data_IF_583458357412
#
_entry.id   IF_583458357412
#
_cell.length_a   1.000
_cell.length_b   1.000
_cell.length_c   1.000
_cell.angle_alpha   90.00
_cell.angle_beta   90.00
_cell.angle_gamma   90.00
#
_symmetry.space_group_name_H-M   'P 1'
#
loop_
_entity.id
_entity.type
_entity.pdbx_description
1 polymer ?
#
# COMPACT_ATOMS: atom_id res chain seq x y z
N UNK A 1 -27.56 -3.02 4.60
CA UNK A 1 -26.85 -4.07 4.81
C UNK A 1 -26.40 -4.73 3.48
N UNK A 2 -26.58 -4.97 2.22
CA UNK A 2 -26.21 -5.23 1.11
C UNK A 2 -24.92 -5.09 -0.08
N UNK A 3 -24.59 -4.08 0.09
CA UNK A 3 -23.14 -3.56 -0.98
C UNK A 3 -22.07 -3.65 -0.39
N UNK A 4 -21.76 -4.30 1.03
CA UNK A 4 -20.82 -4.64 1.58
C UNK A 4 -20.16 -5.77 1.56
N UNK A 5 -21.09 -6.58 2.09
CA UNK A 5 -21.13 -7.84 1.86
C UNK A 5 -20.80 -8.58 0.37
N UNK A 6 -21.50 -7.95 -0.66
CA UNK A 6 -21.32 -8.10 -1.78
C UNK A 6 -20.01 -7.68 -2.51
N UNK A 7 -19.21 -6.59 -1.72
CA UNK A 7 -17.92 -6.01 -2.55
C UNK A 7 -16.14 -7.26 -1.64
N UNK A 8 -17.03 -7.63 -0.62
CA UNK A 8 -16.16 -8.12 0.54
C UNK A 8 -15.81 -9.74 -0.38
N UNK A 9 -17.68 -10.23 -0.49
CA UNK A 9 -17.43 -11.67 -0.92
C UNK A 9 -16.72 -11.86 -2.45
N UNK A 10 -16.90 -10.41 -3.55
CA UNK A 10 -15.73 -10.41 -4.87
C UNK A 10 -14.73 -10.51 -4.20
N UNK A 11 -14.23 -10.12 -3.30
CA UNK A 11 -12.55 -9.87 -3.14
C UNK A 11 -12.47 -11.25 -2.99
N UNK A 12 -13.19 -11.97 -1.78
CA UNK A 12 -12.69 -12.63 -1.13
C UNK A 12 -12.59 -14.19 -2.46
N UNK A 13 -13.82 -14.10 -3.34
CA UNK A 13 -14.11 -14.98 -4.24
C UNK A 13 -12.88 -14.81 -5.15
N UNK A 14 -12.58 -13.91 -5.38
CA UNK A 14 -11.45 -13.92 -6.50
C UNK A 14 -10.35 -14.10 -5.74
N UNK A 15 -9.90 -13.48 -4.18
CA UNK A 15 -8.47 -13.83 -4.26
C UNK A 15 -8.67 -15.67 -3.67
N UNK A 16 -9.32 -16.12 -3.76
CA UNK A 16 -9.46 -17.57 -3.27
C UNK A 16 -9.21 -18.26 -4.70
N UNK A 17 -9.50 -17.81 -5.59
CA UNK A 17 -9.39 -18.24 -7.22
C UNK A 17 -7.66 -18.10 -7.50
N UNK A 18 -6.91 -17.09 -7.07
CA UNK A 18 -5.74 -16.85 -7.44
C UNK A 18 -4.55 -17.75 -6.76
N UNK A 19 -3.80 -17.92 -6.95
CA UNK A 19 -2.78 -19.33 -7.13
C UNK A 19 -2.31 -18.10 -5.91
N UNK A 20 -1.31 -19.16 -5.10
CA UNK A 20 -0.45 -18.80 -3.61
C UNK A 20 0.62 -17.86 -4.27
N UNK A 21 1.08 -18.05 -5.51
CA UNK A 21 2.27 -17.35 -6.30
C UNK A 21 1.99 -15.85 -6.57
N UNK A 22 0.34 -15.01 -6.39
CA UNK A 22 -0.21 -13.80 -6.59
C UNK A 22 0.08 -13.24 -4.69
N UNK A 23 1.08 -12.17 -5.14
CA UNK A 23 1.15 -11.34 -3.32
C UNK A 23 -0.37 -10.51 -3.34
N UNK A 24 -0.77 -10.64 -2.25
CA UNK A 24 -2.35 -9.97 -1.65
C UNK A 24 -1.79 -8.42 -0.65
N UNK A 25 -1.37 -7.55 -1.13
CA UNK A 25 -1.01 -6.18 -0.39
C UNK A 25 -1.71 -4.96 -0.47
N UNK A 26 -1.42 -4.42 0.57
CA UNK A 26 -2.37 -3.36 0.71
C UNK A 26 -0.82 -2.27 1.51
N UNK A 27 -2.04 -0.99 1.38
CA UNK A 27 -1.08 0.35 1.94
C UNK A 27 -2.28 0.91 3.04
N UNK A 28 -1.86 1.21 4.10
CA UNK A 28 -2.76 1.92 5.01
C UNK A 28 -1.99 2.77 6.12
N UNK A 29 -2.66 3.72 5.87
CA UNK A 29 -1.84 4.88 7.04
C UNK A 29 -2.74 4.64 8.35
N UNK A 30 -1.84 4.75 8.85
CA UNK A 30 -2.86 4.42 10.32
C UNK A 30 -2.55 5.67 11.38
N UNK A 31 -2.50 6.47 11.06
CA UNK A 31 -2.52 7.97 11.85
C UNK A 31 -1.64 7.67 13.05
N UNK A 32 -0.66 7.11 13.37
CA UNK A 32 -0.18 6.80 15.12
C UNK A 32 -1.12 6.57 16.05
N UNK A 33 -2.11 5.49 15.26
CA UNK A 33 -3.28 4.65 15.71
C UNK A 33 -3.89 5.16 16.03
N UNK A 34 -4.38 6.50 16.45
CA UNK A 34 -4.88 7.40 16.87
C UNK A 34 -6.73 7.16 15.57
N UNK A 35 -7.58 7.11 16.03
CA UNK A 35 -8.83 7.22 15.35
C UNK A 35 -9.65 8.29 15.33
N UNK A 36 -10.74 8.30 14.11
CA UNK A 36 -11.61 9.40 14.21
C UNK A 36 -12.66 9.23 15.19
N UNK A 37 -12.13 8.87 16.40
CA UNK A 37 -12.86 9.20 17.43
C UNK A 37 -11.78 9.86 18.76
N UNK A 38 -10.73 10.01 18.07
CA UNK A 38 -9.46 10.85 19.11
C UNK A 38 -8.92 9.49 19.54
N UNK A 39 -9.55 8.49 19.69
CA UNK A 39 -8.21 7.19 20.31
C UNK A 39 -7.15 6.58 20.02
N UNK A 40 -6.32 6.14 20.81
CA UNK A 40 -4.87 5.72 20.41
C UNK A 40 -4.88 4.30 20.64
N UNK A 41 -5.37 3.74 19.96
CA UNK A 41 -5.57 1.88 19.90
C UNK A 41 -5.15 0.94 18.86
N UNK A 42 -3.96 0.09 18.89
CA UNK A 42 -2.85 -0.34 18.25
C UNK A 42 -3.82 -1.64 17.77
N UNK A 43 -4.42 -2.12 18.89
CA UNK A 43 -5.10 -3.52 18.87
C UNK A 43 -6.43 -3.22 17.72
N UNK A 44 -7.10 -1.92 17.59
CA UNK A 44 -8.04 -1.32 17.02
C UNK A 44 -6.99 -1.69 15.27
N UNK A 45 -6.07 -1.14 15.19
CA UNK A 45 -5.58 -1.06 13.80
C UNK A 45 -5.00 -2.44 13.56
N UNK A 46 -4.48 -3.93 14.40
CA UNK A 46 -4.53 -4.76 13.96
C UNK A 46 -5.95 -5.89 13.47
N UNK A 47 -7.11 -5.41 14.43
CA UNK A 47 -8.22 -5.49 13.88
C UNK A 47 -8.68 -5.71 12.40
N UNK A 48 -8.43 -4.39 12.29
CA UNK A 48 -8.30 -3.75 10.46
C UNK A 48 -7.27 -4.56 9.89
N UNK A 49 -6.47 -5.05 10.01
CA UNK A 49 -4.96 -5.21 9.01
C UNK A 49 -5.48 -6.93 8.59
N UNK A 50 -6.36 -7.73 10.19
CA UNK A 50 -6.83 -8.97 9.72
C UNK A 50 -8.27 -9.04 8.79
N UNK A 51 -8.80 -8.11 9.01
CA UNK A 51 -9.90 -7.96 7.61
C UNK A 51 -9.48 -7.87 6.40
N UNK A 52 -8.29 -7.28 6.18
CA UNK A 52 -7.64 -7.26 4.91
C UNK A 52 -7.61 -8.27 4.13
N UNK A 53 -7.00 -9.42 4.64
CA UNK A 53 -6.43 -10.31 3.82
C UNK A 53 -5.25 -10.55 2.95
N UNK A 54 -4.32 -9.98 3.64
CA UNK A 54 -3.36 -9.51 2.99
C UNK A 54 -1.79 -10.02 3.81
N UNK A 55 -1.43 -10.68 2.68
CA UNK A 55 -0.04 -11.57 2.96
C UNK A 55 1.13 -9.93 3.54
N UNK A 56 0.92 -9.22 2.87
CA UNK A 56 1.63 -8.04 3.04
C UNK A 56 1.15 -6.82 2.90
N UNK A 57 1.13 -5.85 3.97
CA UNK A 57 0.99 -4.32 4.72
C UNK A 57 1.81 -3.52 4.69
N UNK A 58 1.91 -2.24 3.73
CA UNK A 58 2.91 -0.89 3.57
C UNK A 58 1.79 -0.16 4.91
N UNK A 59 2.68 0.10 6.02
CA UNK A 59 1.93 0.88 6.65
C UNK A 59 2.42 2.54 6.46
N UNK A 60 1.77 3.74 7.02
CA UNK A 60 2.33 4.97 6.83
C UNK A 60 2.04 5.27 7.83
N UNK A 61 2.55 6.53 9.01
CA UNK A 61 2.50 6.92 10.48
C UNK A 61 2.72 6.32 11.52
N UNK A 62 3.14 5.05 11.07
CA UNK A 62 3.29 3.99 12.32
C UNK A 62 4.34 4.30 13.45
N UNK A 63 4.01 4.01 14.69
CA UNK A 63 4.67 4.57 16.20
C UNK A 63 5.30 3.49 16.49
N UNK A 64 5.77 3.72 17.63
CA UNK A 64 6.63 2.46 18.58
C UNK A 64 6.06 1.40 19.13
N UNK A 65 4.78 1.21 18.70
CA UNK A 65 3.51 0.04 18.88
C UNK A 65 3.65 -1.10 17.32
N UNK A 66 4.81 -1.13 16.65
CA UNK A 66 5.07 -1.64 15.18
C UNK A 66 4.89 -3.34 16.02
N UNK A 67 5.65 -3.60 16.62
CA UNK A 67 5.92 -4.51 17.53
C UNK A 67 4.95 -4.85 18.42
N UNK A 68 3.55 -4.28 18.68
CA UNK A 68 2.65 -4.74 18.99
C UNK A 68 1.57 -5.06 18.13
N UNK A 69 1.59 -4.39 16.97
CA UNK A 69 1.15 -4.78 16.31
C UNK A 69 1.20 -6.28 14.91
N UNK A 70 2.44 -6.26 14.84
CA UNK A 70 3.10 -7.59 14.57
C UNK A 70 3.15 -8.83 15.05
N UNK A 71 3.31 -8.48 16.46
CA UNK A 71 2.84 -9.72 17.51
C UNK A 71 1.64 -10.07 17.69
N UNK A 72 0.73 -9.62 17.56
CA UNK A 72 -0.78 -9.31 18.19
C UNK A 72 -1.39 -9.87 16.06
N UNK A 73 -0.72 -9.90 14.94
CA UNK A 73 -0.94 -10.76 13.68
C UNK A 73 0.17 -11.60 13.15
N UNK A 74 1.10 -12.09 14.52
CA UNK A 74 1.73 -12.98 14.02
C UNK A 74 2.80 -12.91 12.70
N UNK A 75 3.03 -11.71 12.52
CA UNK A 75 3.60 -11.86 10.81
C UNK A 75 5.35 -10.70 11.72
N UNK A 76 6.54 -10.59 10.43
CA UNK A 76 7.60 -10.07 10.77
C UNK A 76 7.14 -8.54 10.35
N UNK A 77 7.75 -7.44 11.23
CA UNK A 77 7.70 -6.45 10.83
C UNK A 77 9.20 -6.00 10.09
N UNK A 78 9.31 -5.04 9.21
CA UNK A 78 10.77 -4.58 8.89
C UNK A 78 9.87 -2.55 9.17
N UNK A 79 11.24 -2.24 10.02
CA UNK A 79 10.78 -1.06 10.48
C UNK A 79 11.43 0.18 9.22
N UNK A 80 11.06 1.14 8.73
CA UNK A 80 11.35 2.47 8.02
C UNK A 80 10.96 3.64 8.78
N UNK A 81 11.25 3.46 10.41
CA UNK A 81 11.10 4.58 11.04
C UNK A 81 12.46 5.72 10.84
N UNK A 82 11.69 7.07 10.79
CA UNK A 82 12.98 8.03 10.53
C UNK A 82 12.61 9.31 11.15
N UNK A 83 11.91 9.36 12.24
CA UNK A 83 11.53 10.40 12.70
C UNK A 83 11.22 9.92 14.36
N UNK A 84 12.14 10.71 15.25
CA UNK A 84 11.80 10.74 16.37
C UNK A 84 11.02 11.64 17.00
N UNK A 85 10.00 11.72 17.16
CA UNK A 85 9.16 12.36 17.60
C UNK A 85 9.20 12.43 19.45
N UNK A 86 8.86 13.86 19.92
CA UNK A 86 8.56 13.31 21.55
C UNK A 86 7.90 12.02 21.76
N UNK A 87 7.03 11.63 21.47
CA UNK A 87 6.46 10.35 21.65
C UNK A 87 6.77 9.27 21.03
N UNK A 88 7.77 8.91 20.21
CA UNK A 88 8.79 8.08 20.29
C UNK A 88 9.36 8.06 18.55
N UNK A 89 9.38 6.60 18.13
CA UNK A 89 9.56 7.03 16.86
C UNK A 89 8.66 6.69 15.65
N UNK A 90 8.50 7.36 14.77
CA UNK A 90 7.47 7.40 13.82
C UNK A 90 8.35 7.51 12.46
N UNK A 91 7.43 6.40 11.26
CA UNK A 91 7.79 6.21 9.99
C UNK A 91 7.02 5.45 9.28
N UNK A 92 7.73 4.73 8.20
CA UNK A 92 6.79 4.25 7.38
C UNK A 92 7.21 2.72 8.42
N UNK A 93 6.49 1.48 7.94
CA UNK A 93 6.63 0.52 8.31
C UNK A 93 6.12 -0.81 7.43
N UNK A 94 6.64 -2.45 6.87
CA UNK A 94 5.81 -3.02 6.16
C UNK A 94 5.76 -4.50 6.94
N UNK A 95 4.42 -4.93 7.52
CA UNK A 95 4.45 -6.11 8.06
C UNK A 95 4.36 -6.76 6.95
N UNK A 96 4.74 -8.41 7.07
CA UNK A 96 4.83 -9.45 6.16
C UNK A 96 4.39 -10.76 6.81
N UNK A 97 4.34 -11.69 5.70
CA UNK A 97 4.47 -12.94 5.89
C UNK A 97 5.48 -13.57 4.96
N UNK A 98 5.59 -13.13 4.13
CA UNK A 98 6.36 -13.41 2.83
C UNK A 98 8.21 -12.90 3.50
N UNK A 99 9.05 -13.79 3.01
CA UNK A 99 10.43 -13.92 3.34
C UNK A 99 11.11 -12.86 2.85
N UNK A 100 11.59 -11.75 4.02
CA UNK A 100 12.55 -11.05 3.14
C UNK A 100 13.75 -10.96 2.75
N UNK A 101 14.03 -10.76 1.26
CA UNK A 101 15.47 -10.85 0.81
C UNK A 101 16.44 -9.82 1.33
N UNK A 102 16.02 -8.53 0.94
CA UNK A 102 16.49 -7.28 1.44
C UNK A 102 16.35 -6.00 1.66
N UNK A 103 16.66 -5.57 2.19
CA UNK A 103 15.91 -4.04 3.22
C UNK A 103 16.76 -2.80 3.05
N UNK A 104 16.36 -1.82 2.21
CA UNK A 104 16.79 -0.82 1.49
C UNK A 104 16.33 0.05 2.43
N UNK A 105 16.27 1.47 2.68
CA UNK A 105 15.88 2.75 2.75
C UNK A 105 16.41 4.81 2.26
N UNK A 106 15.43 4.71 1.54
CA UNK A 106 15.55 5.84 0.61
C UNK A 106 15.09 7.01 2.04
N UNK A 107 16.33 8.42 1.64
CA UNK A 107 15.87 9.56 2.65
C UNK A 107 15.39 10.68 1.69
N UNK A 108 13.72 10.76 1.97
CA UNK A 108 13.08 11.59 1.20
C UNK A 108 13.24 12.97 1.52
N UNK A 109 13.87 13.20 2.89
CA UNK A 109 13.35 14.48 3.85
C UNK A 109 13.90 16.01 2.70
N UNK A 110 13.29 17.50 2.86
CA UNK A 110 13.27 18.21 2.15
C UNK A 110 13.25 19.27 3.13
N UNK A 111 14.82 19.53 3.18
CA UNK A 111 14.71 21.24 3.72
C UNK A 111 14.56 21.05 5.63
N UNK A 112 13.74 21.56 5.78
CA UNK A 112 13.66 21.59 7.36
C UNK A 112 12.30 20.99 8.04
N UNK A 113 11.73 20.55 6.73
CA UNK A 113 10.42 19.50 6.83
C UNK A 113 10.52 18.33 7.58
N UNK A 114 9.31 17.99 7.96
CA UNK A 114 9.09 16.13 8.53
C UNK A 114 10.15 15.75 7.63
N UNK A 115 10.75 14.99 8.22
CA UNK A 115 11.80 13.63 7.47
C UNK A 115 10.40 12.51 7.11
N UNK A 116 10.67 12.47 5.42
CA UNK A 116 9.87 11.40 4.86
C UNK A 116 10.98 10.06 4.44
N UNK A 117 11.05 9.18 4.25
CA UNK A 117 11.48 8.19 3.75
C UNK A 117 10.67 7.41 2.69
N UNK A 118 11.05 6.40 1.93
CA UNK A 118 10.79 5.28 1.29
C UNK A 118 11.37 4.04 2.08
N UNK A 119 10.62 3.20 2.23
CA UNK A 119 11.15 1.77 3.31
C UNK A 119 10.96 0.79 1.14
N UNK A 120 12.33 0.26 0.98
CA UNK A 120 12.57 -0.42 0.07
C UNK A 120 12.52 -2.00 0.45
N UNK A 121 12.07 -2.83 0.06
CA UNK A 121 11.90 -4.29 0.58
C UNK A 121 12.14 -5.20 -0.76
N UNK A 122 12.68 -5.89 -1.22
CA UNK A 122 13.27 -6.97 -1.62
C UNK A 122 12.11 -8.34 -0.97
N UNK A 123 11.05 -8.98 -1.29
CA UNK A 123 10.36 -10.36 -0.69
C UNK A 123 10.29 -10.97 -1.64
N UNK A 124 10.70 -12.56 -1.30
CA UNK A 124 10.53 -13.43 -1.76
C UNK A 124 8.74 -14.05 -1.54
N UNK A 125 8.35 -13.94 -3.53
CA UNK A 125 6.91 -14.74 -3.36
C UNK A 125 6.84 -16.16 -3.85
N UNK A 126 6.75 -17.17 -3.61
CA UNK A 126 6.82 -18.56 -4.38
C UNK A 126 7.94 -18.49 -5.18
N UNK A 127 9.18 -18.64 -4.90
CA UNK A 127 10.53 -18.46 -5.64
C UNK A 127 10.60 -17.44 -6.67
N UNK A 128 10.13 -16.14 -6.49
CA UNK A 128 10.02 -14.99 -7.25
C UNK A 128 10.31 -14.00 -6.42
N UNK A 129 11.55 -12.72 -6.80
CA UNK A 129 11.65 -11.49 -6.22
C UNK A 129 10.73 -10.77 -6.48
N UNK A 130 9.97 -10.24 -5.53
CA UNK A 130 9.55 -8.83 -6.10
C UNK A 130 9.92 -7.55 -5.10
N UNK A 131 10.05 -7.03 -5.08
CA UNK A 131 10.52 -5.65 -4.47
C UNK A 131 9.34 -4.33 -4.80
N UNK A 132 9.28 -4.13 -3.05
CA UNK A 132 7.87 -3.48 -2.40
C UNK A 132 8.52 -2.43 -1.52
N UNK A 133 7.60 -0.74 -2.31
CA UNK A 133 8.40 0.27 -1.89
C UNK A 133 7.07 1.01 -1.02
N UNK A 134 7.44 0.95 -0.04
CA UNK A 134 6.41 1.76 1.27
C UNK A 134 7.03 3.03 1.29
N UNK A 135 6.32 4.15 1.15
CA UNK A 135 6.43 5.87 1.26
C UNK A 135 5.49 6.86 2.14
N UNK A 136 5.41 7.42 2.65
CA UNK A 136 4.94 8.45 2.66
C UNK A 136 5.51 10.16 2.46
N UNK A 137 4.53 10.54 1.39
CA UNK A 137 5.34 12.04 0.59
C UNK A 137 4.50 13.04 1.43
N UNK A 138 4.96 14.22 1.59
CA UNK A 138 5.00 15.38 1.95
C UNK A 138 4.02 16.40 1.74
N UNK A 139 3.42 17.21 2.93
CA UNK A 139 2.11 17.85 2.48
C UNK A 139 2.09 18.87 1.37
N UNK A 140 3.55 19.40 0.97
CA UNK A 140 3.60 20.50 0.05
C UNK A 140 4.24 20.20 -1.09
N UNK A 141 3.42 20.47 -1.97
CA UNK A 141 3.33 20.15 -3.93
C UNK A 141 4.94 20.56 -3.98
N UNK A 142 5.73 21.39 -4.03
CA UNK A 142 7.14 21.40 -3.99
C UNK A 142 8.31 20.05 -3.36
N UNK A 143 7.28 19.33 -2.79
CA UNK A 143 8.30 19.17 -1.78
C UNK A 143 7.94 17.23 -2.21
N UNK A 144 6.68 17.13 -2.98
CA UNK A 144 6.56 16.31 -3.35
C UNK A 144 6.87 16.05 -4.70
N UNK A 145 7.03 17.07 -5.46
CA UNK A 145 7.37 17.05 -6.92
C UNK A 145 9.28 16.55 -6.05
N UNK A 146 10.00 17.19 -5.70
CA UNK A 146 11.25 16.38 -5.50
C UNK A 146 11.44 14.97 -5.18
N UNK A 147 10.64 14.77 -3.92
CA UNK A 147 10.59 13.48 -3.61
C UNK A 147 10.10 12.29 -4.64
N UNK A 148 8.98 12.16 -5.14
CA UNK A 148 8.55 11.23 -6.74
C UNK A 148 9.76 11.47 -7.75
N UNK A 149 10.81 12.50 -7.56
CA UNK A 149 11.45 12.46 -8.68
C UNK A 149 12.55 11.84 -8.20
N UNK A 150 12.72 11.99 -6.82
CA UNK A 150 14.39 11.16 -6.03
C UNK A 150 14.02 9.23 -6.21
N UNK A 151 12.77 8.97 -5.74
CA UNK A 151 11.80 8.11 -6.26
C UNK A 151 12.35 7.21 -7.57
N UNK A 152 11.93 7.81 -8.29
CA UNK A 152 11.55 7.71 -9.97
C UNK A 152 13.47 7.26 -10.00
N UNK A 153 14.39 8.32 -10.01
CA UNK A 153 15.84 8.52 -10.37
C UNK A 153 15.89 6.92 -9.93
N UNK A 154 15.36 6.43 -8.71
CA UNK A 154 16.03 5.04 -7.88
C UNK A 154 15.42 4.10 -8.86
N UNK A 155 14.04 3.61 -9.03
CA UNK A 155 13.37 3.13 -10.23
C UNK A 155 14.03 2.79 -11.24
N UNK A 156 14.47 3.95 -12.10
CA UNK A 156 14.82 3.95 -13.35
C UNK A 156 16.48 2.89 -13.69
N UNK A 157 17.25 2.95 -12.42
CA UNK A 157 18.31 1.44 -11.98
C UNK A 157 17.39 0.15 -12.29
N UNK A 158 16.29 -0.08 -11.80
CA UNK A 158 15.86 -1.01 -11.46
C UNK A 158 15.09 -1.66 -13.05
N UNK A 159 16.02 -3.14 -13.34
CA UNK A 159 15.83 -3.74 -14.31
C UNK A 159 14.32 -3.88 -15.29
N UNK A 160 13.95 -3.81 -16.33
CA UNK A 160 12.90 -3.61 -16.84
C UNK A 160 11.99 -5.12 -16.30
N UNK A 161 12.49 -6.03 -16.45
CA UNK A 161 12.02 -7.31 -15.99
C UNK A 161 11.92 -7.57 -14.66
N UNK A 162 12.25 -7.17 -13.68
CA UNK A 162 11.78 -6.93 -12.22
C UNK A 162 10.32 -6.14 -11.85
N UNK A 163 9.72 -7.06 -11.01
CA UNK A 163 8.80 -6.35 -10.57
C UNK A 163 8.63 -5.62 -9.58
N UNK A 164 8.05 -4.75 -9.85
CA UNK A 164 7.94 -3.23 -8.70
C UNK A 164 6.48 -3.14 -8.36
N UNK A 165 6.45 -2.74 -7.00
CA UNK A 165 4.77 -2.41 -6.10
C UNK A 165 5.44 -1.08 -6.07
N UNK A 166 5.42 -0.09 -5.74
CA UNK A 166 4.96 1.47 -5.30
C UNK A 166 3.63 1.13 -4.24
N UNK A 167 3.51 1.46 -3.29
CA UNK A 167 2.76 1.67 -1.99
C UNK A 167 2.73 2.74 -0.98
N UNK A 168 1.27 3.98 -0.92
CA UNK A 168 2.05 4.65 0.22
C UNK A 168 0.51 5.70 0.27
N UNK A 169 0.63 6.62 1.06
CA UNK A 169 0.10 8.22 1.04
C UNK A 169 1.40 8.79 0.54
N UNK A 170 0.63 9.35 -0.86
CA UNK A 170 0.89 10.14 -2.01
C UNK A 170 0.58 11.62 -1.17
N UNK A 171 -0.22 12.21 -0.64
CA UNK A 171 -0.50 13.05 -0.05
C UNK A 171 -0.97 13.99 -1.52
N UNK A 172 -1.82 13.39 -2.73
CA UNK A 172 -2.10 13.98 -3.60
C UNK A 172 -3.47 13.56 -4.32
N UNK A 173 -4.29 14.05 -4.72
CA UNK A 173 -5.15 13.64 -5.45
C UNK A 173 -5.71 13.90 -6.37
N UNK A 174 -5.45 14.89 -6.91
CA UNK A 174 -5.30 15.44 -8.42
C UNK A 174 -5.04 14.26 -9.19
N UNK A 175 -5.53 13.57 -10.47
CA UNK A 175 -5.36 12.76 -10.97
C UNK A 175 -4.18 13.13 -12.32
N UNK A 176 -4.47 14.37 -12.50
CA UNK A 176 -3.68 15.12 -13.38
C UNK A 176 -2.22 16.04 -12.68
N UNK A 177 -2.02 15.83 -11.38
CA UNK A 177 -0.69 16.01 -10.83
C UNK A 177 0.77 15.71 -11.17
N UNK A 178 1.44 16.47 -11.44
CA UNK A 178 2.64 16.26 -11.95
C UNK A 178 3.58 15.18 -11.05
N UNK A 179 3.24 14.61 -10.10
CA UNK A 179 3.59 13.84 -9.15
C UNK A 179 2.82 12.39 -9.68
N UNK A 180 1.38 12.43 -9.82
CA UNK A 180 0.87 11.25 -10.04
C UNK A 180 1.20 10.64 -11.70
N UNK A 181 1.08 11.94 -12.84
CA UNK A 181 1.88 11.57 -13.77
C UNK A 181 3.27 10.73 -14.17
N UNK A 182 3.99 11.30 -13.12
CA UNK A 182 5.24 10.97 -13.10
C UNK A 182 5.59 9.66 -12.89
N UNK A 183 4.85 9.01 -11.51
CA UNK A 183 4.60 7.82 -11.22
C UNK A 183 4.01 6.91 -12.20
N UNK A 184 2.60 7.38 -12.38
CA UNK A 184 1.93 6.76 -13.98
C UNK A 184 3.15 6.37 -15.28
N UNK A 185 3.87 7.18 -15.65
CA UNK A 185 4.70 6.85 -17.19
C UNK A 185 6.04 6.00 -16.80
N UNK A 186 6.25 5.76 -15.51
CA UNK A 186 7.29 4.63 -15.45
C UNK A 186 6.32 3.50 -14.70
N UNK A 187 5.70 3.27 -14.08
CA UNK A 187 5.21 2.01 -13.22
C UNK A 187 3.71 1.99 -14.00
N UNK A 188 3.12 2.49 -14.87
CA UNK A 188 1.90 1.97 -15.43
C UNK A 188 0.66 2.95 -14.85
N UNK A 189 0.08 2.94 -15.12
CA UNK A 189 -1.34 3.96 -14.89
C UNK A 189 -2.21 2.87 -12.97
N UNK A 190 -2.01 3.45 -12.41
CA UNK A 190 -2.55 3.51 -10.55
C UNK A 190 -4.15 3.20 -10.80
N UNK A 191 -4.77 3.11 -10.37
CA UNK A 191 -6.32 2.82 -10.51
C UNK A 191 -6.62 3.90 -8.56
N UNK A 192 -7.08 4.88 -8.92
CA UNK A 192 -7.76 5.88 -7.97
C UNK A 192 -9.19 5.30 -6.88
N UNK A 193 -8.70 4.92 -5.74
CA UNK A 193 -9.82 4.06 -4.75
C UNK A 193 -10.05 5.50 -4.16
N UNK A 194 -10.96 6.05 -3.50
CA UNK A 194 -11.31 6.86 -2.63
C UNK A 194 -11.22 6.22 -1.82
N UNK A 195 -9.92 7.16 -0.26
CA UNK A 195 -9.49 6.46 1.09
C UNK A 195 -9.76 7.45 2.11
N UNK A 196 -10.04 8.63 1.58
CA UNK A 196 -9.80 9.83 2.25
C UNK A 196 -11.01 11.01 2.28
N UNK A 197 -11.51 11.22 3.43
CA UNK A 197 -11.52 10.99 4.87
C UNK A 197 -12.45 9.69 5.03
N UNK A 198 -12.07 8.51 6.21
CA UNK A 198 -12.63 7.53 5.94
C UNK A 198 -13.82 7.20 6.14
N UNK A 199 -14.43 7.96 7.48
CA UNK A 199 -16.46 7.82 7.24
C UNK A 199 -16.43 8.95 5.65
N UNK A 200 -16.21 9.43 5.35
CA UNK A 200 -16.82 9.65 3.83
C UNK A 200 -15.71 10.02 3.09
N UNK A 201 -15.37 8.45 1.98
CA UNK A 201 -14.34 9.19 1.35
C UNK A 201 -14.38 9.73 -0.36
N UNK A 202 -13.81 10.63 -0.09
CA UNK A 202 -13.71 11.57 -1.57
C UNK A 202 -12.56 11.84 -1.98
N UNK A 203 -11.18 11.26 -1.30
CA UNK A 203 -10.07 11.94 -2.31
C UNK A 203 -9.44 10.62 -2.16
N UNK A 204 -8.46 10.23 -3.05
CA UNK A 204 -7.52 8.97 -3.59
C UNK A 204 -6.02 9.59 -3.04
N UNK A 205 -6.06 9.54 -1.74
CA UNK A 205 -4.65 9.78 -1.36
C UNK A 205 -3.53 8.54 -1.55
N UNK A 206 -4.02 7.52 -1.03
CA UNK A 206 -3.61 6.08 -0.92
C UNK A 206 -3.55 5.73 -2.30
N UNK A 207 -2.29 5.03 -2.81
CA UNK A 207 -2.23 4.54 -4.23
C UNK A 207 -1.21 3.45 -4.20
N UNK A 208 -1.54 2.50 -5.16
CA UNK A 208 -0.49 0.99 -5.32
C UNK A 208 -0.13 1.43 -7.60
N UNK A 209 1.37 1.21 -6.97
CA UNK A 209 1.14 1.46 -8.51
C UNK A 209 2.01 -0.04 -8.31
N UNK A 210 1.95 -0.59 -10.08
CA UNK A 210 2.86 -2.07 -10.08
C UNK A 210 3.44 -2.02 -11.33
N UNK A 211 4.45 -2.26 -11.85
CA UNK A 211 5.36 -2.74 -12.88
C UNK A 211 5.73 -3.92 -12.98
N UNK A 212 5.81 -4.34 -14.01
CA UNK A 212 4.98 -3.57 -15.07
C UNK A 212 3.08 -3.86 -14.71
N UNK A 213 2.83 -2.74 -15.06
CA UNK A 213 1.37 -2.62 -14.95
C UNK A 213 0.16 -3.76 -15.42
N UNK A 214 -0.05 -5.15 -15.81
CA UNK A 214 -0.71 -6.29 -16.49
C UNK A 214 -0.64 -7.11 -14.80
N UNK A 215 0.62 -6.39 -14.05
CA UNK A 215 0.99 -7.41 -12.98
C UNK A 215 -0.17 -7.33 -11.98
N UNK A 216 -0.69 -6.09 -12.20
CA UNK A 216 -1.72 -5.45 -11.39
C UNK A 216 -3.28 -6.19 -11.15
N UNK A 217 -3.65 -6.78 -10.52
CA UNK A 217 -4.94 -7.87 -10.87
C UNK A 217 -5.86 -7.37 -10.92
N UNK A 218 -5.76 -6.68 -9.08
CA UNK A 218 -7.11 -6.45 -8.33
C UNK A 218 -6.05 -5.33 -7.60
N UNK A 219 -7.52 -4.02 -7.48
CA UNK A 219 -7.41 -2.92 -6.64
C UNK A 219 -8.89 -2.67 -6.00
N UNK A 220 -8.90 -2.42 -4.32
CA UNK A 220 -9.43 -1.84 -4.02
C UNK A 220 -9.73 -1.01 -2.68
N UNK A 221 -10.90 -0.28 -1.99
CA UNK A 221 -10.17 0.24 -0.88
C UNK A 221 -11.29 -0.34 0.24
N UNK A 222 -10.75 -0.69 1.34
CA UNK A 222 -11.22 -1.65 1.80
C UNK A 222 -12.32 -0.82 2.56
N UNK A 223 -13.36 -0.77 2.98
CA UNK A 223 -14.66 -0.23 3.81
C UNK A 223 -15.39 -1.17 4.71
N UNK A 224 -15.00 -0.74 5.66
CA UNK A 224 -15.64 -1.48 6.97
C UNK A 224 -15.90 -1.18 8.05
N UNK A 225 -17.18 -1.18 8.85
CA UNK A 225 -17.41 -0.08 9.65
C UNK A 225 -16.13 0.10 10.88
N UNK A 226 -14.82 -0.40 11.56
CA UNK A 226 -13.79 -0.54 11.98
C UNK A 226 -12.78 0.00 11.35
N UNK A 227 -13.07 0.32 9.86
CA UNK A 227 -11.83 0.90 9.05
C UNK A 227 -12.02 2.58 9.08
N UNK A 228 -13.42 2.53 9.56
CA UNK A 228 -13.86 4.09 9.39
C UNK A 228 -13.59 4.83 10.70
N UNK A 229 -13.41 3.88 11.72
CA UNK A 229 -13.16 4.89 12.92
C UNK A 229 -11.71 4.55 13.16
N UNK A 230 -11.09 3.07 12.74
CA UNK A 230 -9.14 3.36 13.12
C UNK A 230 -8.56 4.60 12.92
N UNK A 231 -8.21 4.79 11.74
CA UNK A 231 -7.62 5.53 11.52
C UNK A 231 -8.85 6.39 10.37
N UNK A 232 -8.10 8.01 10.28
CA UNK A 232 -8.85 8.98 9.24
C UNK A 232 -8.32 8.41 7.60
N UNK A 233 -7.94 7.03 7.32
CA UNK A 233 -7.18 6.90 6.32
C UNK A 233 -8.50 5.40 6.20
N UNK A 234 -9.12 5.02 5.10
CA UNK A 234 -9.12 3.84 4.18
C UNK A 234 -7.83 3.12 4.17
N UNK A 235 -7.74 1.92 4.50
CA UNK A 235 -6.57 0.87 3.60
C UNK A 235 -6.76 0.95 2.03
N UNK A 236 -5.94 0.56 1.46
CA UNK A 236 -6.30 0.39 0.06
C UNK A 236 -5.27 -0.95 -0.60
N UNK A 237 -6.47 -2.33 -0.37
CA UNK A 237 -5.69 -3.35 -1.50
C UNK A 237 -5.34 -3.93 -2.90
N UNK A 238 -4.36 -4.75 -2.94
CA UNK A 238 -4.39 -4.91 -4.51
C UNK A 238 -3.98 -6.73 -4.53
N UNK A 239 -4.10 -7.09 -5.85
CA UNK A 239 -3.74 -8.57 -5.59
C UNK A 239 -2.69 -8.16 -6.74
N UNK A 240 -1.43 -9.03 -6.94
CA UNK A 240 -0.20 -8.54 -7.40
C UNK A 240 0.24 -10.42 -8.17
N UNK A 241 0.50 -10.23 -9.46
CA UNK A 241 0.58 -11.29 -10.48
C UNK A 241 2.63 -11.14 -9.95
N UNK A 242 3.02 -12.24 -9.04
CA UNK A 242 4.58 -12.18 -9.49
C UNK A 242 5.05 -13.17 -10.51
N UNK A 243 4.41 -14.03 -11.28
CA UNK A 243 4.87 -14.29 -12.48
C UNK A 243 4.02 -14.23 -13.62
N UNK A 244 4.05 -14.28 -14.79
CA UNK A 244 2.97 -14.62 -15.74
C UNK A 244 1.92 -15.19 -15.89
N UNK A 245 0.57 -14.91 -15.21
CA UNK A 245 -0.28 -16.38 -15.63
C UNK A 245 -0.37 -16.53 -16.86
N UNK A 246 -0.49 -18.04 -16.82
CA UNK A 246 -0.93 -18.44 -18.05
C UNK A 246 -2.29 -18.86 -17.87
N UNK A 247 -3.14 -17.92 -18.80
CA UNK A 247 -4.67 -17.66 -18.33
C UNK A 247 -5.48 -18.90 -19.53
N UNK A 248 -5.09 -19.80 -19.64
CA UNK A 248 -5.60 -21.09 -19.94
C UNK A 248 -6.60 -21.59 -19.38
N UNK A 249 -8.11 -21.49 -19.16
CA UNK A 249 -8.99 -22.77 -18.28
C UNK A 249 -9.07 -21.62 -17.46
N UNK A 250 -10.30 -21.04 -17.00
CA UNK A 250 -11.37 -20.65 -16.51
C UNK A 250 -11.99 -19.21 -16.33
N UNK A 251 -13.54 -18.69 -15.93
CA UNK A 251 -14.26 -17.75 -15.95
C UNK A 251 -13.39 -16.55 -15.74
N UNK A 252 -12.16 -16.25 -14.58
CA UNK A 252 -12.07 -14.44 -14.09
C UNK A 252 -11.76 -14.27 -14.85
N UNK A 253 -11.14 -14.08 -16.77
CA UNK A 253 -10.70 -13.43 -16.82
C UNK A 253 -12.30 -12.27 -17.80
N UNK A 254 -13.22 -12.57 -17.64
CA UNK A 254 -14.59 -11.87 -18.21
C UNK A 254 -14.96 -11.11 -16.78
N UNK A 255 -14.93 -10.95 -15.69
CA UNK A 255 -14.72 -10.18 -14.70
C UNK A 255 -13.90 -9.02 -14.78
N UNK A 256 -12.43 -9.55 -14.62
CA UNK A 256 -11.30 -8.24 -14.44
C UNK A 256 -11.64 -7.10 -15.82
N UNK A 257 -11.24 -7.45 -16.42
CA UNK A 257 -11.65 -6.88 -18.07
C UNK A 257 -12.60 -5.81 -17.97
N UNK A 258 -13.66 -5.84 -16.79
CA UNK A 258 -15.24 -5.16 -16.70
C UNK A 258 -14.59 -3.79 -15.74
N UNK A 259 -13.43 -4.40 -15.55
CA UNK A 259 -12.76 -2.95 -14.25
C UNK A 259 -11.44 -2.55 -14.01
N UNK A 260 -11.47 -2.74 -15.72
CA UNK A 260 -9.92 -2.12 -16.52
C UNK A 260 -10.60 -0.83 -17.61
N UNK A 261 -11.57 -0.92 -17.88
CA UNK A 261 -12.63 -0.09 -18.93
C UNK A 261 -13.36 0.92 -18.20
N UNK A 262 -13.38 1.13 -17.11
CA UNK A 262 -14.19 2.23 -15.95
C UNK A 262 -13.19 2.82 -15.63
#
# INVERSE_FOLDING_TARGET
MSRQAESLANWQALSDQLPESCLRIASYNVHGCVGTDGRKDASRIAAVIRELECDTIGLQEVDYRLDYIAGRLGVQAVPGLTLVRHDGPFGNALLTRRKVLEVRRLALGYGRREPRNALDVDLDVSGQRLRVIVTHLGLFAGERRWQVKKLLDLLRHTPAHERVVVLGDINEWLPLSRPVRWMNSLLGHSVAERSFPSRWPLFALDRVWVRPRPALLALKAHRSPLAQIASDHLPVKAIVATQHLRWEQHAVARHLRAVGER
#
